data_IF_885577468189
#
_entry.id   IF_885577468189
#
_cell.length_a   1.000
_cell.length_b   1.000
_cell.length_c   1.000
_cell.angle_alpha   90.00
_cell.angle_beta   90.00
_cell.angle_gamma   90.00
#
_symmetry.space_group_name_H-M   'P 1'
#
loop_
_entity.id
_entity.type
_entity.pdbx_description
1 polymer ?
#
# COMPACT_ATOMS: atom_id res chain seq x y z
N UNK A 1 -23.81 8.11 38.41
CA UNK A 1 -22.79 7.26 38.51
C UNK A 1 -21.48 7.10 39.10
N UNK A 2 -20.97 6.64 39.37
CA UNK A 2 -19.18 6.24 40.17
C UNK A 2 -18.75 7.17 39.42
N UNK A 3 -17.28 7.93 39.63
CA UNK A 3 -16.22 7.82 38.28
C UNK A 3 -15.50 7.44 37.38
N UNK A 4 -15.74 5.89 38.62
CA UNK A 4 -15.13 4.99 38.17
C UNK A 4 -15.69 4.12 36.84
N UNK A 5 -17.34 4.09 36.87
CA UNK A 5 -17.98 3.95 35.42
C UNK A 5 -17.41 4.55 34.48
N UNK A 6 -17.62 6.12 34.75
CA UNK A 6 -17.18 6.73 33.82
C UNK A 6 -15.50 6.66 33.00
N UNK A 7 -14.98 6.72 33.82
CA UNK A 7 -13.70 6.25 33.71
C UNK A 7 -13.61 4.69 32.49
N UNK A 8 -13.80 3.64 32.96
CA UNK A 8 -14.30 2.58 32.26
C UNK A 8 -15.23 2.31 30.82
N UNK A 9 -15.81 3.49 30.63
CA UNK A 9 -16.38 3.81 29.70
C UNK A 9 -15.73 4.56 28.58
N UNK A 10 -15.00 6.04 28.94
CA UNK A 10 -14.30 6.35 28.25
C UNK A 10 -12.82 5.46 27.76
N UNK A 11 -12.39 4.95 28.60
CA UNK A 11 -11.48 3.96 28.07
C UNK A 11 -11.81 2.34 26.96
N UNK A 12 -13.08 2.45 26.67
CA UNK A 12 -13.57 1.02 26.20
C UNK A 12 -14.23 2.30 24.77
N UNK A 13 -14.15 3.01 25.01
CA UNK A 13 -13.94 4.16 23.62
C UNK A 13 -13.00 4.03 23.09
N UNK A 14 -12.18 4.66 23.78
CA UNK A 14 -10.58 4.95 23.09
C UNK A 14 -10.38 3.64 22.60
N UNK A 15 -10.24 2.44 23.44
CA UNK A 15 -10.01 0.85 22.67
C UNK A 15 -10.52 0.65 21.42
N UNK A 16 -11.87 1.03 21.46
CA UNK A 16 -12.78 1.15 20.21
C UNK A 16 -11.79 1.65 18.81
N UNK A 17 -12.06 3.38 19.46
CA UNK A 17 -11.26 3.82 17.96
C UNK A 17 -9.95 3.94 17.61
N UNK A 18 -9.14 2.94 18.63
CA UNK A 18 -7.72 2.45 18.77
C UNK A 18 -7.91 1.06 17.47
N UNK A 19 -8.65 0.49 18.07
CA UNK A 19 -9.19 -0.88 17.13
C UNK A 19 -9.31 -0.29 15.39
N UNK A 20 -10.46 0.63 15.67
CA UNK A 20 -10.63 0.95 14.18
C UNK A 20 -9.59 1.49 13.41
N UNK A 21 -8.75 2.59 13.88
CA UNK A 21 -7.65 2.75 13.37
C UNK A 21 -6.46 1.78 12.95
N UNK A 22 -5.85 0.47 14.36
CA UNK A 22 -5.34 -0.53 13.34
C UNK A 22 -6.24 -0.79 12.22
N UNK A 23 -6.94 -1.74 12.56
CA UNK A 23 -7.77 -1.60 10.98
C UNK A 23 -7.23 -1.36 9.87
N UNK A 24 -7.78 0.30 9.49
CA UNK A 24 -7.00 1.40 8.45
C UNK A 24 -5.81 1.10 8.30
N UNK A 25 -4.30 1.32 9.25
CA UNK A 25 -3.48 1.01 8.78
C UNK A 25 -3.08 -0.51 8.40
N UNK A 26 -3.72 -1.38 8.50
CA UNK A 26 -3.46 -3.11 8.16
C UNK A 26 -4.13 -2.68 6.52
N UNK A 27 -5.27 -2.15 6.44
CA UNK A 27 -5.93 -2.32 4.78
C UNK A 27 -4.73 -1.64 4.36
N UNK A 28 -4.13 -0.63 4.51
CA UNK A 28 -3.64 0.13 3.89
C UNK A 28 -2.05 -0.47 3.30
N UNK A 29 -1.51 -1.40 4.45
CA UNK A 29 -0.12 -2.05 4.53
C UNK A 29 -0.55 -3.40 3.67
N UNK A 30 -1.08 -3.65 3.60
CA UNK A 30 -1.42 -5.06 2.90
C UNK A 30 -1.70 -4.39 1.12
N UNK A 31 -2.59 -3.09 0.72
CA UNK A 31 -2.51 -2.32 -0.30
C UNK A 31 -1.06 -2.37 -0.95
N UNK A 32 -0.17 -1.81 -0.21
CA UNK A 32 1.12 -0.98 -0.47
C UNK A 32 1.72 -2.77 -0.62
N UNK A 33 1.67 -3.77 0.06
CA UNK A 33 2.58 -4.74 -0.05
C UNK A 33 2.29 -5.40 -1.54
N UNK A 34 0.88 -5.39 -1.73
CA UNK A 34 0.35 -5.98 -3.09
C UNK A 34 0.81 -4.89 -4.40
N UNK A 35 0.73 -3.84 -3.86
CA UNK A 35 1.43 -2.72 -5.49
C UNK A 35 3.21 -3.15 -5.25
N UNK A 36 3.66 -3.23 -4.40
CA UNK A 36 5.03 -3.26 -4.31
C UNK A 36 5.75 -4.78 -4.89
N UNK A 37 4.78 -5.76 -4.87
CA UNK A 37 4.81 -6.85 -5.23
C UNK A 37 4.64 -6.98 -7.01
N UNK A 38 3.59 -6.24 -7.34
CA UNK A 38 3.22 -5.88 -8.76
C UNK A 38 4.13 -5.48 -9.18
N UNK A 39 4.56 -4.11 -8.61
CA UNK A 39 5.88 -3.32 -9.05
C UNK A 39 7.32 -4.25 -9.25
N UNK A 40 7.14 -5.18 -8.29
CA UNK A 40 8.61 -6.11 -8.71
C UNK A 40 8.16 -7.26 -10.02
N UNK A 41 7.30 -7.74 -10.01
CA UNK A 41 6.81 -9.05 -10.94
C UNK A 41 6.32 -7.69 -12.01
N UNK A 42 6.59 -6.95 -12.41
CA UNK A 42 6.10 -5.96 -13.82
C UNK A 42 7.56 -5.75 -13.92
N UNK A 43 8.02 -5.20 -13.58
CA UNK A 43 9.98 -4.72 -13.86
C UNK A 43 10.53 -6.12 -14.19
N UNK A 44 10.88 -7.05 -13.66
CA UNK A 44 11.11 -8.47 -13.89
C UNK A 44 10.68 -8.83 -15.44
N UNK A 45 9.35 -8.70 -15.45
CA UNK A 45 8.82 -9.50 -16.98
C UNK A 45 9.27 -7.99 -17.91
N UNK A 46 9.30 -6.67 -17.80
CA UNK A 46 9.59 -5.99 -18.41
C UNK A 46 11.19 -6.03 -18.65
N UNK A 47 11.98 -6.62 -17.67
CA UNK A 47 13.61 -6.83 -18.12
C UNK A 47 13.84 -7.86 -19.04
N UNK A 48 12.87 -8.77 -19.02
CA UNK A 48 13.11 -10.38 -20.13
C UNK A 48 12.63 -9.65 -21.19
N UNK A 49 11.84 -8.75 -21.53
CA UNK A 49 11.52 -8.27 -23.01
C UNK A 49 12.87 -7.50 -23.61
N UNK A 50 13.11 -8.03 -24.99
CA UNK A 50 14.01 -7.60 -25.99
C UNK A 50 13.60 -6.36 -26.29
N UNK A 51 14.70 -5.35 -26.35
CA UNK A 51 13.95 -3.83 -27.10
C UNK A 51 13.69 -4.10 -28.40
N UNK A 52 12.56 -3.83 -28.93
CA UNK A 52 11.54 -4.12 -30.32
C UNK A 52 12.42 -2.78 -31.47
N UNK A 53 12.56 -1.42 -30.26
CA UNK A 53 13.25 -0.29 -31.47
C UNK A 53 14.68 0.05 -30.91
N UNK A 54 15.39 0.02 -31.12
CA UNK A 54 16.85 1.04 -30.49
C UNK A 54 17.45 1.86 -31.42
N UNK A 55 17.83 3.04 -30.59
CA UNK A 55 18.32 4.37 -31.52
C UNK A 55 18.79 4.32 -33.09
N UNK A 56 19.28 3.12 -33.24
CA UNK A 56 19.74 2.84 -34.31
C UNK A 56 19.63 2.83 -35.96
N UNK A 57 17.79 2.26 -34.94
CA UNK A 57 16.36 1.96 -36.09
C UNK A 57 15.65 3.48 -35.94
N UNK A 58 16.20 4.59 -35.41
CA UNK A 58 15.83 6.06 -35.21
C UNK A 58 16.66 6.60 -36.52
N UNK A 59 16.96 6.03 -37.12
CA UNK A 59 17.37 6.63 -38.37
C UNK A 59 16.14 7.75 -39.31
N UNK A 60 16.20 8.89 -38.70
CA UNK A 60 15.34 10.11 -39.37
C UNK A 60 15.76 10.16 -40.71
N UNK A 61 14.83 9.71 -42.23
CA UNK A 61 14.61 10.84 -43.24
C UNK A 61 14.47 11.88 -43.33
N UNK A 62 15.14 12.67 -43.32
CA UNK A 62 15.39 13.62 -43.20
C UNK A 62 15.26 14.35 -45.20
#
# INVERSE_FOLDING_TARGET
>A
MTGIEADVREIKESIRELTEKIDLLLDERESMAMMKLSEQSLSAFLSDEPDLYTIRDARIVY
#
